data_IF_189424008267
#
_entry.id   IF_189424008267
#
_cell.length_a   1.000
_cell.length_b   1.000
_cell.length_c   1.000
_cell.angle_alpha   90.00
_cell.angle_beta   90.00
_cell.angle_gamma   90.00
#
_symmetry.space_group_name_H-M   'P 1'
#
loop_
_entity.id
_entity.type
_entity.pdbx_description
1 polymer ?
#
# COMPACT_ATOMS: atom_id res chain seq x y z
N UNK A 1 -1.61 1.87 6.10
CA UNK A 1 -2.68 1.95 6.85
C UNK A 1 -2.24 2.91 8.32
N UNK A 2 -1.00 2.63 8.42
CA UNK A 2 -0.77 3.83 9.35
C UNK A 2 -0.50 5.06 8.96
N UNK A 3 -0.34 5.39 7.96
CA UNK A 3 -0.21 7.34 7.11
C UNK A 3 -1.23 6.95 7.29
N UNK A 4 -2.34 6.49 6.74
CA UNK A 4 -3.83 6.66 6.94
C UNK A 4 -4.90 7.16 8.59
N UNK A 5 -4.50 6.74 8.92
CA UNK A 5 -4.56 6.90 10.99
C UNK A 5 -4.09 8.60 11.26
N UNK A 6 -2.89 8.65 10.52
CA UNK A 6 -2.55 9.83 11.07
C UNK A 6 -2.64 11.01 9.82
N UNK A 7 -3.45 10.91 8.95
CA UNK A 7 -4.22 11.33 8.01
C UNK A 7 -5.42 12.29 8.56
N UNK A 8 -6.31 11.84 9.88
CA UNK A 8 -6.78 12.43 10.15
C UNK A 8 -8.36 11.48 9.15
N UNK A 9 -8.24 11.04 8.25
CA UNK A 9 -8.85 10.46 7.33
C UNK A 9 -10.35 10.10 7.73
N UNK A 10 -10.99 10.73 7.80
CA UNK A 10 -12.31 10.10 8.21
C UNK A 10 -12.81 8.68 8.05
N UNK A 11 -13.71 8.45 8.48
CA UNK A 11 -15.02 6.99 8.86
C UNK A 11 -14.89 6.40 7.51
N UNK A 12 -14.53 6.60 6.73
CA UNK A 12 -14.44 5.87 5.10
C UNK A 12 -13.29 5.21 4.79
N UNK A 13 -12.23 4.72 5.58
CA UNK A 13 -11.27 3.83 5.28
C UNK A 13 -11.19 2.36 6.11
N UNK A 14 -11.14 1.37 5.05
CA UNK A 14 -11.48 0.00 5.70
C UNK A 14 -9.82 -0.74 5.19
N UNK A 15 -9.34 -1.18 6.19
CA UNK A 15 -8.35 -1.85 6.54
C UNK A 15 -8.37 -2.90 7.73
N UNK A 16 -7.28 -4.01 7.17
CA UNK A 16 -7.40 -5.15 8.29
C UNK A 16 -6.29 -4.74 9.50
N UNK A 17 -7.20 -4.92 10.51
CA UNK A 17 -6.20 -4.51 12.10
C UNK A 17 -5.46 -5.44 12.27
N UNK A 18 -6.17 -6.89 12.68
CA UNK A 18 -5.48 -7.88 13.28
C UNK A 18 -4.95 -8.95 12.64
N UNK A 19 -4.82 -9.51 11.44
CA UNK A 19 -3.85 -10.65 11.14
C UNK A 19 -3.16 -9.57 9.78
N UNK A 20 -3.13 -8.69 9.26
CA UNK A 20 -2.34 -8.29 8.46
C UNK A 20 -1.72 -8.69 7.08
N UNK A 21 -2.90 -9.40 7.06
CA UNK A 21 -2.95 -10.34 5.44
C UNK A 21 -2.25 -9.04 4.37
N UNK A 22 -1.32 -9.71 3.79
CA UNK A 22 -1.04 -9.28 2.51
C UNK A 22 -2.31 -9.86 1.37
N UNK A 23 -1.86 -9.17 0.68
CA UNK A 23 -2.91 -9.90 -1.06
C UNK A 23 -4.71 -9.14 -0.61
N UNK A 24 -5.05 -9.03 0.20
CA UNK A 24 -6.24 -8.92 0.64
C UNK A 24 -6.92 -7.60 -0.11
N UNK A 25 -6.25 -6.91 -0.54
CA UNK A 25 -6.70 -5.10 -0.90
C UNK A 25 -7.65 -4.86 -2.03
N UNK A 26 -7.23 -6.02 -3.01
CA UNK A 26 -8.37 -5.93 -4.39
C UNK A 26 -9.57 -6.56 -3.94
N UNK A 27 -9.75 -7.91 -3.62
CA UNK A 27 -10.74 -8.47 -2.90
C UNK A 27 -11.32 -7.64 -2.38
N UNK A 28 -10.94 -6.61 -1.14
CA UNK A 28 -11.71 -6.04 -0.18
C UNK A 28 -12.47 -4.54 -1.03
N UNK A 29 -11.53 -3.72 -2.06
CA UNK A 29 -11.95 -3.11 -2.87
C UNK A 29 -13.37 -3.57 -3.61
N UNK A 30 -13.45 -4.61 -4.44
CA UNK A 30 -15.05 -5.23 -4.63
C UNK A 30 -15.60 -5.34 -3.57
N UNK A 31 -15.69 -6.26 -2.86
CA UNK A 31 -16.19 -6.19 -1.08
C UNK A 31 -17.24 -4.48 -1.11
N UNK A 32 -16.32 -3.75 -0.62
CA UNK A 32 -16.56 -2.50 -0.39
C UNK A 32 -17.31 -1.59 -1.60
N UNK A 33 -17.02 -1.83 -3.11
CA UNK A 33 -18.09 -1.63 -3.72
C UNK A 33 -19.27 -1.86 -4.39
N UNK A 34 -19.48 -3.69 -4.11
CA UNK A 34 -20.60 -4.32 -3.59
C UNK A 34 -21.31 -3.35 -2.48
N UNK A 35 -20.78 -3.53 -1.39
CA UNK A 35 -21.19 -3.55 -0.03
C UNK A 35 -22.04 -2.11 -0.11
N UNK A 36 -21.42 -0.80 -0.88
CA UNK A 36 -21.70 0.51 -0.87
C UNK A 36 -21.98 1.11 -2.02
N UNK A 37 -21.99 0.52 -3.16
CA UNK A 37 -22.43 1.06 -4.18
C UNK A 37 -21.61 2.34 -4.99
N UNK A 38 -20.79 2.40 -4.14
CA UNK A 38 -19.88 3.85 -4.10
C UNK A 38 -18.25 3.16 -4.81
N UNK A 39 -17.84 4.59 -5.63
CA UNK A 39 -16.45 4.28 -6.67
C UNK A 39 -15.39 3.92 -4.97
N UNK A 40 -14.18 2.77 -5.17
CA UNK A 40 -13.48 2.51 -4.24
C UNK A 40 -12.18 3.10 -4.59
N UNK A 41 -10.91 3.59 -3.88
CA UNK A 41 -9.94 3.68 -4.30
C UNK A 41 -9.12 2.51 -3.19
N UNK A 42 -8.07 2.00 -4.04
CA UNK A 42 -7.75 0.79 -3.48
C UNK A 42 -5.60 0.93 -3.00
N UNK A 43 -5.69 1.16 -2.28
CA UNK A 43 -4.18 1.49 -1.89
C UNK A 43 -3.52 -0.10 -1.68
N UNK A 44 -2.23 -0.47 -2.68
CA UNK A 44 -1.92 -1.59 -2.86
C UNK A 44 -0.30 -1.37 -3.08
N UNK A 45 0.27 -2.39 -1.94
CA UNK A 45 1.84 -2.97 -2.42
C UNK A 45 1.98 -3.43 -3.83
N UNK A 46 3.64 -3.43 -4.05
CA UNK A 46 3.89 -4.36 -5.53
C UNK A 46 3.39 -5.92 -5.29
N UNK A 47 4.70 -6.12 -4.11
CA UNK A 47 4.00 -7.77 -3.22
C UNK A 47 2.67 -8.54 -3.42
N UNK A 48 1.76 -6.81 -2.15
CA UNK A 48 0.63 -7.73 -2.56
C UNK A 48 -0.18 -7.74 -3.48
N UNK A 49 -0.21 -6.66 -4.60
CA UNK A 49 -0.95 -6.65 -5.85
C UNK A 49 0.02 -8.45 -6.49
N UNK A 50 0.76 -8.43 -6.64
CA UNK A 50 0.95 -9.90 -7.32
C UNK A 50 0.80 -11.01 -6.38
N UNK A 51 0.30 -11.08 -5.75
CA UNK A 51 -0.15 -12.53 -5.10
C UNK A 51 -1.78 -12.14 -5.20
N UNK A 52 -2.71 -11.57 -5.42
CA UNK A 52 -3.80 -11.47 -6.23
C UNK A 52 -4.15 -10.99 -7.32
N UNK A 53 -3.12 -10.54 -8.70
CA UNK A 53 -2.82 -10.21 -9.88
C UNK A 53 -4.06 -10.40 -10.63
N UNK A 54 -4.64 -11.89 -10.47
CA UNK A 54 -6.08 -12.43 -11.00
C UNK A 54 -7.24 -11.77 -10.61
N UNK A 55 -7.09 -11.11 -9.74
CA UNK A 55 -8.30 -9.85 -9.21
C UNK A 55 -8.96 -8.83 -10.13
N UNK A 56 -7.47 -8.54 -10.87
CA UNK A 56 -7.88 -7.51 -11.96
C UNK A 56 -8.54 -7.77 -13.24
N UNK A 57 -8.59 -9.30 -13.30
CA UNK A 57 -9.89 -9.77 -14.32
C UNK A 57 -10.96 -9.08 -14.15
N UNK A 58 -11.95 -9.52 -12.85
CA UNK A 58 -12.87 -9.59 -12.34
C UNK A 58 -13.31 -7.99 -12.08
N UNK A 59 -12.58 -7.03 -11.57
CA UNK A 59 -12.60 -5.66 -11.45
C UNK A 59 -12.52 -5.08 -13.33
N UNK A 60 -11.98 -5.59 -14.20
CA UNK A 60 -11.79 -5.21 -15.76
C UNK A 60 -13.61 -5.73 -16.58
N UNK A 61 -13.39 -6.90 -15.82
CA UNK A 61 -14.63 -7.75 -16.97
C UNK A 61 -16.07 -7.00 -16.26
N UNK A 62 -16.07 -6.63 -15.16
CA UNK A 62 -17.00 -5.20 -14.16
C UNK A 62 -17.87 -4.04 -14.66
N UNK A 63 -16.02 -3.55 -15.01
CA UNK A 63 -16.17 -1.77 -15.02
C UNK A 63 -16.45 -1.19 -13.89
N UNK A 64 -15.67 -2.38 -13.15
CA UNK A 64 -16.30 -1.54 -11.11
C UNK A 64 -15.45 -0.12 -11.51
N UNK A 65 -16.08 1.03 -10.49
CA UNK A 65 -14.93 1.99 -10.53
C UNK A 65 -14.22 2.41 -9.54
N UNK A 66 -12.94 1.09 -9.95
CA UNK A 66 -12.33 0.68 -8.55
C UNK A 66 -10.91 1.99 -9.35
N UNK A 67 -10.50 2.94 -8.22
CA UNK A 67 -9.24 3.31 -8.81
C UNK A 67 -7.86 2.66 -8.19
N UNK A 68 -6.95 1.65 -8.58
CA UNK A 68 -6.32 1.07 -7.59
C UNK A 68 -4.80 1.64 -7.88
N UNK A 69 -4.74 2.18 -6.60
CA UNK A 69 -2.92 3.00 -6.42
C UNK A 69 -2.00 2.21 -5.83
N UNK A 70 -1.23 1.91 -6.82
CA UNK A 70 -0.28 1.09 -6.92
C UNK A 70 1.17 1.50 -6.17
N UNK A 71 1.71 1.08 -4.58
CA UNK A 71 2.46 2.09 -4.78
C UNK A 71 4.11 0.67 -4.52
N UNK A 72 4.90 1.05 -5.66
CA UNK A 72 5.47 -0.05 -6.40
C UNK A 72 7.06 0.62 -5.91
N UNK A 73 7.43 0.17 -4.85
CA UNK A 73 9.06 0.58 -4.12
C UNK A 73 10.08 -0.54 -4.40
N UNK A 74 9.64 -1.65 -5.41
CA UNK A 74 10.45 -2.33 -5.72
C UNK A 74 11.29 -3.49 -4.56
N UNK A 75 10.78 -3.18 -3.42
CA UNK A 75 10.94 -4.04 -2.40
C UNK A 75 10.09 -4.94 -1.66
N UNK A 76 10.30 -5.92 -0.60
CA UNK A 76 9.64 -6.62 -0.45
C UNK A 76 9.90 -5.85 1.60
N UNK A 77 9.50 -4.49 1.33
CA UNK A 77 9.60 -3.21 2.41
C UNK A 77 9.27 -3.83 3.79
N UNK A 78 8.56 -4.13 4.09
CA UNK A 78 8.09 -4.59 5.16
C UNK A 78 8.73 -5.77 5.79
N UNK A 79 9.32 -6.65 4.96
CA UNK A 79 10.48 -7.91 5.31
C UNK A 79 11.45 -7.19 5.79
N UNK A 80 11.97 -6.73 4.69
CA UNK A 80 13.57 -5.77 4.66
C UNK A 80 13.56 -5.10 6.18
N UNK A 81 12.61 -4.48 6.09
CA UNK A 81 12.63 -3.53 7.61
C UNK A 81 12.85 -4.84 9.14
N UNK A 82 12.29 -5.56 8.72
CA UNK A 82 12.72 -6.80 9.76
C UNK A 82 13.92 -7.60 9.84
N UNK A 83 14.43 -8.00 8.24
CA UNK A 83 15.93 -8.35 8.30
C UNK A 83 16.78 -7.13 8.89
N UNK A 84 17.09 -5.86 8.38
CA UNK A 84 17.72 -5.19 9.02
C UNK A 84 17.34 -4.39 10.30
N UNK A 85 16.33 -5.10 11.02
CA UNK A 85 16.29 -4.69 12.85
C UNK A 85 16.88 -6.22 13.48
N UNK A 86 17.52 -7.24 12.53
CA UNK A 86 17.57 -8.73 12.96
C UNK A 86 18.70 -8.91 12.64
N UNK A 87 19.06 -8.81 11.43
CA UNK A 87 20.62 -9.06 10.32
C UNK A 87 21.10 -8.56 10.38
N UNK A 88 20.65 -6.93 10.50
CA UNK A 88 21.46 -6.27 9.32
C UNK A 88 21.27 -5.24 8.11
N UNK A 89 22.08 -5.54 7.34
CA UNK A 89 22.15 -5.32 6.22
C UNK A 89 22.09 -6.78 5.27
N UNK A 90 21.89 -7.78 5.33
CA UNK A 90 21.99 -8.83 4.85
C UNK A 90 20.42 -9.56 4.69
N UNK A 91 20.17 -8.95 3.03
CA UNK A 91 18.96 -9.28 2.70
C UNK A 91 18.63 -10.38 1.77
N UNK A 92 17.62 -11.01 1.97
CA UNK A 92 17.28 -12.59 1.23
C UNK A 92 16.44 -12.23 0.55
N UNK A 93 15.77 -12.37 -0.48
CA UNK A 93 14.91 -11.96 -1.57
C UNK A 93 13.88 -10.54 -1.36
N UNK A 94 14.58 -9.34 -0.60
CA UNK A 94 13.92 -8.80 -0.32
C UNK A 94 14.23 -6.92 -0.56
N UNK A 95 15.58 -7.31 -1.88
CA UNK A 95 15.55 -6.19 -2.32
C UNK A 95 16.00 -6.66 -3.78
N UNK A 96 16.06 -5.54 -4.93
CA UNK A 96 16.77 -6.37 -6.15
C UNK A 96 17.78 -6.27 -6.37
N UNK A 97 18.71 -6.27 -5.16
CA UNK A 97 19.90 -6.69 -5.05
C UNK A 97 19.97 -8.09 -4.90
N UNK A 98 19.19 -8.50 -3.82
CA UNK A 98 18.88 -9.74 -3.17
C UNK A 98 18.25 -10.71 -3.95
N UNK A 99 17.37 -10.35 -5.32
CA UNK A 99 17.24 -11.17 -5.76
C UNK A 99 15.29 -11.15 -6.26
N UNK A 100 14.98 -10.19 -5.29
CA UNK A 100 13.43 -9.79 -5.66
C UNK A 100 13.09 -9.09 -6.77
N UNK A 101 12.35 -9.09 -7.20
CA UNK A 101 11.70 -8.80 -8.68
C UNK A 101 10.04 -8.39 -9.03
N UNK A 102 9.88 -7.41 -9.61
CA UNK A 102 8.21 -6.88 -9.73
C UNK A 102 8.34 -7.02 -11.45
N UNK A 103 6.92 -7.59 -12.06
CA UNK A 103 6.60 -7.31 -13.13
C UNK A 103 6.51 -5.74 -13.70
N UNK A 104 6.03 -5.91 -14.89
CA UNK A 104 5.41 -4.26 -14.99
C UNK A 104 4.21 -4.27 -15.26
N UNK A 105 3.57 -3.88 -14.17
CA UNK A 105 1.95 -4.24 -13.25
C UNK A 105 1.68 -3.06 -14.34
N UNK A 106 1.83 -2.26 -15.23
CA UNK A 106 1.04 -1.22 -16.20
C UNK A 106 0.75 -2.08 -17.26
N UNK A 107 2.05 -2.97 -18.08
CA UNK A 107 1.45 -3.48 -19.12
C UNK A 107 0.35 -4.70 -18.69
N UNK A 108 0.81 -5.52 -17.95
CA UNK A 108 -0.43 -6.50 -16.90
C UNK A 108 -1.42 -5.84 -16.34
N UNK A 109 -2.07 -4.74 -15.98
CA UNK A 109 -2.98 -4.09 -16.02
C UNK A 109 -4.20 -3.95 -17.29
N UNK A 110 -3.41 -3.08 -18.47
CA UNK A 110 -3.52 -3.26 -19.84
C UNK A 110 -3.95 -4.34 -20.56
N UNK A 111 -3.23 -5.40 -20.22
CA UNK A 111 -3.74 -6.83 -20.65
C UNK A 111 -4.99 -7.18 -20.40
N UNK A 112 -5.32 -7.20 -18.92
CA UNK A 112 -6.86 -6.85 -18.93
C UNK A 112 -7.66 -6.17 -18.98
N UNK A 113 -7.34 -4.90 -19.98
CA UNK A 113 -7.86 -4.08 -20.29
C UNK A 113 -7.76 -2.73 -19.25
N UNK A 114 -7.34 -2.89 -18.03
CA UNK A 114 -7.37 -1.52 -17.40
C UNK A 114 -6.36 -0.50 -17.66
N UNK A 115 -7.00 0.63 -17.81
CA UNK A 115 -5.97 1.86 -18.37
C UNK A 115 -4.97 1.83 -17.15
N UNK A 116 -3.86 2.33 -17.64
CA UNK A 116 -2.94 2.82 -16.48
C UNK A 116 -1.95 3.72 -16.67
N UNK A 117 -1.68 4.36 -15.57
CA UNK A 117 -0.24 5.32 -15.40
C UNK A 117 0.62 5.01 -14.48
N UNK A 118 1.71 5.49 -15.35
CA UNK A 118 2.46 5.73 -14.18
C UNK A 118 3.32 6.79 -13.54
N UNK A 119 3.61 7.12 -12.58
CA UNK A 119 4.22 8.33 -11.84
C UNK A 119 5.10 8.61 -10.94
N UNK A 120 6.19 9.02 -10.28
CA UNK A 120 7.14 9.62 -10.10
C UNK A 120 6.66 10.06 -8.43
N UNK A 121 7.11 9.58 -7.49
CA UNK A 121 6.17 9.78 -5.98
C UNK A 121 6.51 11.28 -5.32
N UNK A 122 7.30 12.01 -6.10
CA UNK A 122 7.09 13.64 -5.96
C UNK A 122 6.29 13.99 -6.80
N UNK A 123 6.13 13.81 -7.98
CA UNK A 123 5.41 14.38 -9.05
C UNK A 123 3.48 14.71 -8.53
N UNK A 124 3.21 15.19 -7.23
CA UNK A 124 1.68 15.42 -6.55
C UNK A 124 0.86 15.72 -7.64
N UNK A 125 1.62 17.11 -8.61
CA UNK A 125 0.25 17.47 -9.12
C UNK A 125 -0.11 16.35 -10.29
N UNK A 126 0.58 15.64 -11.07
CA UNK A 126 0.02 14.87 -11.91
C UNK A 126 -0.74 13.50 -10.80
N UNK A 127 0.15 13.07 -9.58
CA UNK A 127 -0.85 11.93 -8.96
C UNK A 127 -2.52 12.16 -8.22
N UNK A 128 -2.53 13.98 -8.33
CA UNK A 128 -3.87 14.36 -7.96
C UNK A 128 -4.49 14.74 -8.88
N UNK A 129 -4.17 15.15 -9.91
CA UNK A 129 -4.61 14.92 -11.06
C UNK A 129 -5.48 13.99 -11.95
N UNK A 130 -4.64 13.00 -11.59
CA UNK A 130 -5.37 11.50 -12.06
C UNK A 130 -6.38 11.20 -10.91
N UNK A 131 -6.45 11.15 -10.09
CA UNK A 131 -7.17 10.91 -8.86
C UNK A 131 -8.65 12.13 -8.97
N UNK A 132 -8.33 13.05 -9.02
CA UNK A 132 -9.30 14.17 -9.20
C UNK A 132 -10.35 13.75 -10.44
N UNK A 133 -9.76 13.00 -10.97
CA UNK A 133 -10.88 12.40 -12.14
C UNK A 133 -11.99 11.80 -11.66
N UNK A 134 -13.10 11.66 -12.90
CA UNK A 134 -14.23 10.86 -12.41
C UNK A 134 -13.84 9.37 -11.99
N UNK A 135 -14.57 8.81 -11.58
CA UNK A 135 -14.09 7.08 -11.02
C UNK A 135 -14.79 6.67 -12.21
N UNK A 136 -13.60 6.01 -12.87
CA UNK A 136 -13.52 4.49 -13.54
C UNK A 136 -12.26 3.33 -13.19
N UNK A 137 -12.71 2.33 -13.71
CA UNK A 137 -11.29 1.46 -13.50
C UNK A 137 -9.78 1.52 -13.94
N UNK A 138 -9.13 2.26 -13.17
CA UNK A 138 -7.92 2.15 -13.42
C UNK A 138 -6.87 1.90 -12.50
N UNK A 139 -5.83 2.07 -13.00
CA UNK A 139 -4.03 1.76 -12.21
C UNK A 139 -3.36 3.00 -12.30
N UNK A 140 -3.59 3.38 -10.98
CA UNK A 140 -2.07 4.56 -10.95
C UNK A 140 -0.83 3.85 -10.26
N UNK A 141 0.49 3.39 -11.22
CA UNK A 141 1.20 3.22 -10.37
C UNK A 141 1.92 4.37 -10.09
N UNK A 142 2.80 4.52 -8.33
CA UNK A 142 3.39 5.67 -7.89
C UNK A 142 4.68 4.73 -7.89
N UNK A 143 5.67 4.86 -8.33
CA UNK A 143 7.06 4.57 -7.97
C UNK A 143 7.50 5.11 -7.09
N UNK A 144 7.83 4.59 -5.86
CA UNK A 144 8.48 4.78 -5.05
C UNK A 144 10.23 4.58 -4.29
N UNK A 145 11.03 5.15 -4.17
CA UNK A 145 12.01 5.08 -3.81
C UNK A 145 11.92 3.70 -2.42
N UNK A 146 12.86 2.89 -3.17
CA UNK A 146 13.18 1.63 -2.45
C UNK A 146 14.20 1.70 -1.00
N UNK A 147 14.64 2.72 -1.08
CA UNK A 147 15.51 3.25 0.03
C UNK A 147 14.25 3.65 1.56
N UNK A 148 13.30 4.47 1.06
CA UNK A 148 12.56 5.18 2.09
C UNK A 148 11.95 3.92 3.11
N UNK A 149 12.17 4.37 4.12
CA UNK A 149 11.38 3.07 5.67
C UNK A 149 10.23 3.86 5.28
N UNK A 150 10.07 3.24 6.65
CA UNK A 150 8.67 3.39 7.44
C UNK A 150 8.79 3.96 8.57
N UNK A 151 7.94 5.82 8.92
CA UNK A 151 8.41 6.31 9.98
C UNK A 151 6.59 6.91 10.52
N UNK A 152 6.18 6.30 11.84
CA UNK A 152 7.37 5.71 12.61
C UNK A 152 7.49 4.17 12.61
N UNK A 153 8.45 3.47 13.05
CA UNK A 153 8.46 1.82 12.89
C UNK A 153 8.20 1.41 14.25
N UNK A 154 7.93 0.49 14.56
CA UNK A 154 8.00 -0.54 16.00
C UNK A 154 9.26 -1.29 16.26
N UNK A 155 10.44 -1.03 17.09
CA UNK A 155 11.40 -1.89 16.83
C UNK A 155 10.97 -2.82 17.21
N UNK A 156 11.61 -4.53 17.32
CA UNK A 156 10.94 -5.82 17.32
C UNK A 156 11.37 -5.81 18.98
N UNK A 157 10.39 -6.48 19.43
CA UNK A 157 10.98 -6.57 20.64
C UNK A 157 9.78 -5.21 21.83
N UNK A 158 9.70 -4.62 21.23
CA UNK A 158 8.14 -3.11 21.76
C UNK A 158 7.72 -3.72 21.38
N UNK A 159 6.50 -3.20 22.90
CA UNK A 159 4.99 -2.65 22.59
C UNK A 159 4.71 -2.01 21.17
N UNK A 160 3.92 -2.02 20.41
CA UNK A 160 3.22 -1.47 19.87
C UNK A 160 3.65 0.20 20.42
N UNK A 161 2.80 0.64 21.46
CA UNK A 161 3.28 1.79 22.01
C UNK A 161 4.77 2.50 22.04
N UNK A 162 5.36 1.94 21.87
CA UNK A 162 7.32 2.03 21.54
C UNK A 162 7.49 2.08 20.09
N UNK A 163 7.28 3.25 19.89
CA UNK A 163 7.84 3.38 18.18
C UNK A 163 8.82 4.47 17.89
N UNK A 164 9.61 3.93 16.95
CA UNK A 164 10.89 4.53 16.44
C UNK A 164 10.14 5.69 15.31
N UNK A 165 10.83 7.25 15.45
CA UNK A 165 11.27 7.78 16.39
C UNK A 165 10.00 7.70 17.96
N UNK A 166 10.87 7.88 19.34
CA UNK A 166 9.80 8.03 20.67
C UNK A 166 9.24 9.06 20.48
N UNK A 167 7.40 8.99 20.91
CA UNK A 167 6.79 9.72 21.44
C UNK A 167 7.29 10.61 22.61
N UNK A 168 7.17 11.82 22.99
CA UNK A 168 7.61 12.41 24.06
C UNK A 168 6.88 11.67 25.05
N UNK A 169 7.85 11.93 26.41
CA UNK A 169 6.74 11.00 27.89
C UNK A 169 5.45 12.34 27.75
N UNK A 170 5.35 13.21 27.49
CA UNK A 170 3.71 13.58 27.77
C UNK A 170 2.61 12.80 26.74
N UNK A 171 3.07 12.87 25.43
CA UNK A 171 1.90 12.38 24.88
C UNK A 171 2.38 10.64 24.83
N UNK A 172 3.30 9.92 25.19
CA UNK A 172 2.74 8.46 25.79
C UNK A 172 2.26 8.37 26.94
N UNK A 173 2.03 9.16 27.84
CA UNK A 173 1.50 8.97 29.30
C UNK A 173 -0.26 9.39 29.00
N UNK A 174 -0.45 10.04 27.70
CA UNK A 174 -1.62 9.91 27.00
C UNK A 174 -2.57 9.29 26.76
N UNK A 175 -2.01 8.21 25.86
CA UNK A 175 -1.89 7.22 25.01
C UNK A 175 -2.36 6.18 26.12
N UNK A 176 -1.20 5.98 27.13
CA UNK A 176 -1.23 4.56 27.96
C UNK A 176 -2.67 4.55 29.16
N UNK A 177 -3.69 5.93 28.78
CA UNK A 177 -4.60 5.75 29.37
C UNK A 177 -5.76 5.72 28.48
N UNK A 178 -6.21 5.00 27.13
CA UNK A 178 -6.98 5.04 26.55
C UNK A 178 -7.21 2.87 26.15
#
# INVERSE_FOLDING_TARGET
CRAYAYAGCSNSAIYSKSFGAMASSIGKAIGVYYGTGKPVTCFVGDQGLQMNIQELQYVASHQLPITIVLLNNYSSGMIRSREKQRYGEDFIHTTLESGYSVPDFCIIAEGYGIKSHTVDQFNFIKICSILSKPPYTRMLEIRVDPSIQMIPDTPQGNPFQKMSPELDDNKFMLLDKI
#
